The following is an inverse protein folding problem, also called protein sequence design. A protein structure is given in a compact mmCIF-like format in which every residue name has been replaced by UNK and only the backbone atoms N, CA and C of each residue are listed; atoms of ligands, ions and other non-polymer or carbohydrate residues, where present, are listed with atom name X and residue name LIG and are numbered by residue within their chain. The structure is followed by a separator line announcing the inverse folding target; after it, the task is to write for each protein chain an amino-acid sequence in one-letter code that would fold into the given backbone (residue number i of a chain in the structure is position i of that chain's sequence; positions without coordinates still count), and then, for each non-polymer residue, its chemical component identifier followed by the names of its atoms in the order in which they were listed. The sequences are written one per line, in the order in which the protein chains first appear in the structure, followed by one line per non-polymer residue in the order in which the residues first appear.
data_IF_387914765874
#
_entry.id   IF_387914765874
#
_cell.length_a   1.000
_cell.length_b   1.000
_cell.length_c   1.000
_cell.angle_alpha   90.00
_cell.angle_beta   90.00
_cell.angle_gamma   90.00
#
_symmetry.space_group_name_H-M   'P 1'
#
loop_
_entity.id
_entity.type
_entity.pdbx_description
1 polymer ?
#
# COMPACT_ATOMS: atom_id res chain seq x y z
N UNK A 1 -40.27 24.21 43.04
CA UNK A 1 -39.59 22.70 43.51
C UNK A 1 -39.74 21.36 42.72
N UNK A 2 -38.98 21.22 41.78
CA UNK A 2 -38.43 19.78 41.51
C UNK A 2 -37.54 19.90 40.07
N UNK A 3 -36.23 19.78 40.20
CA UNK A 3 -34.89 19.50 39.03
C UNK A 3 -35.15 17.59 38.66
N UNK A 4 -35.34 17.65 37.55
CA UNK A 4 -34.43 16.04 37.24
C UNK A 4 -33.72 16.60 36.07
N UNK A 5 -32.69 16.74 36.09
CA UNK A 5 -31.50 16.61 34.74
C UNK A 5 -31.00 15.70 34.71
N UNK A 6 -31.35 15.05 33.28
CA UNK A 6 -30.87 13.46 32.87
C UNK A 6 -30.23 14.14 31.58
N UNK A 7 -29.10 14.38 31.25
CA UNK A 7 -28.04 13.59 31.17
C UNK A 7 -27.42 13.26 29.66
N UNK A 8 -26.73 14.14 29.14
CA UNK A 8 -26.00 13.86 27.71
C UNK A 8 -25.88 12.26 27.50
N UNK A 9 -26.19 12.03 26.66
CA UNK A 9 -26.24 10.93 25.81
C UNK A 9 -25.03 11.86 24.69
N UNK A 10 -23.51 11.69 24.98
CA UNK A 10 -22.87 12.03 23.95
C UNK A 10 -22.68 10.41 23.78
N UNK A 11 -22.89 10.24 22.80
CA UNK A 11 -23.01 8.77 21.75
C UNK A 11 -21.39 8.93 21.43
N UNK A 12 -20.44 8.33 22.00
CA UNK A 12 -18.83 8.04 21.88
C UNK A 12 -18.76 6.82 20.90
N UNK A 13 -19.12 7.78 19.58
CA UNK A 13 -18.77 6.55 18.16
C UNK A 13 -17.77 6.34 18.41
N UNK A 14 -16.78 5.39 18.99
CA UNK A 14 -15.53 5.28 18.63
C UNK A 14 -15.10 4.67 17.42
N UNK A 15 -14.63 5.42 16.65
CA UNK A 15 -14.19 5.11 15.19
C UNK A 15 -13.05 4.39 15.63
N UNK A 16 -13.15 2.96 15.47
CA UNK A 16 -11.79 2.02 14.99
C UNK A 16 -11.09 2.49 14.38
N UNK A 17 -10.41 3.47 13.93
CA UNK A 17 -9.34 4.31 12.81
C UNK A 17 -8.03 2.79 13.50
N UNK A 18 -8.76 1.41 13.25
CA UNK A 18 -7.36 0.37 13.19
C UNK A 18 -6.46 1.29 11.89
N UNK A 19 -5.32 1.61 12.40
CA UNK A 19 -4.10 2.36 11.82
C UNK A 19 -3.63 0.98 10.89
N UNK A 20 -4.46 0.69 9.52
CA UNK A 20 -3.81 -0.67 8.78
C UNK A 20 -2.90 0.41 8.26
N UNK A 21 -1.42 -0.36 8.37
CA UNK A 21 -0.56 0.72 7.59
C UNK A 21 -0.27 0.85 6.05
N UNK A 22 -0.66 1.51 5.58
CA UNK A 22 -1.23 1.37 3.89
C UNK A 22 0.17 0.84 2.70
N UNK A 23 -0.02 0.27 1.96
CA UNK A 23 0.46 0.07 0.74
C UNK A 23 1.67 1.17 0.49
N UNK A 24 3.00 1.12 0.54
CA UNK A 24 4.38 2.29 0.21
C UNK A 24 4.99 2.28 -1.01
N UNK A 25 5.12 2.87 -1.94
CA UNK A 25 6.19 2.79 -3.09
C UNK A 25 7.90 3.05 -2.56
N UNK A 26 8.43 2.20 -2.47
CA UNK A 26 9.90 2.15 -2.17
C UNK A 26 10.60 2.93 -3.70
N UNK A 27 11.74 4.00 -3.43
CA UNK A 27 12.29 5.04 -4.64
C UNK A 27 12.09 3.50 -5.97
N UNK A 28 11.47 4.20 -6.99
CA UNK A 28 11.75 3.24 -7.67
C UNK A 28 13.31 2.69 -8.33
N UNK A 29 13.89 2.05 -8.09
CA UNK A 29 15.12 1.14 -7.77
C UNK A 29 15.34 0.96 -9.68
N UNK A 30 15.59 1.90 -10.65
CA UNK A 30 15.53 1.79 -12.29
C UNK A 30 17.34 0.67 -11.90
N UNK A 31 17.02 -0.52 -11.64
CA UNK A 31 18.40 -1.06 -11.67
C UNK A 31 18.71 -1.36 -13.25
N UNK A 32 20.31 -0.68 -13.48
CA UNK A 32 20.86 -0.89 -14.71
C UNK A 32 20.38 -2.28 -15.37
N UNK A 33 20.33 -3.00 -14.70
CA UNK A 33 20.14 -4.50 -15.23
C UNK A 33 18.66 -4.77 -15.69
N UNK A 34 17.81 -4.16 -15.63
CA UNK A 34 16.53 -3.98 -16.22
C UNK A 34 15.97 -2.82 -17.40
N UNK A 35 15.90 -2.97 -18.85
CA UNK A 35 15.94 -2.17 -19.71
C UNK A 35 14.89 -1.73 -19.44
N UNK A 36 13.36 -2.01 -18.65
CA UNK A 36 11.73 -1.53 -18.43
C UNK A 36 11.80 -0.78 -17.00
N UNK A 37 11.15 0.05 -16.79
CA UNK A 37 10.69 0.74 -15.35
C UNK A 37 9.90 -0.19 -14.54
N UNK A 38 10.64 -0.24 -13.38
CA UNK A 38 9.64 -1.04 -12.30
C UNK A 38 9.45 -0.40 -11.24
N UNK A 39 8.29 -0.39 -10.52
CA UNK A 39 7.75 -0.14 -9.22
C UNK A 39 7.85 -1.43 -7.99
N UNK A 40 8.58 -1.15 -6.71
CA UNK A 40 8.56 -1.57 -5.89
C UNK A 40 7.62 -0.96 -4.80
N UNK A 41 6.68 -1.73 -3.96
CA UNK A 41 5.84 -2.21 -3.35
C UNK A 41 5.84 -2.57 -1.72
N UNK A 42 6.34 -2.02 -0.65
CA UNK A 42 6.10 -2.67 0.52
C UNK A 42 4.51 -2.60 0.97
N UNK A 43 4.22 -3.78 1.39
CA UNK A 43 2.64 -4.29 2.04
C UNK A 43 3.00 -4.88 2.98
N UNK A 44 1.68 -4.78 3.69
CA UNK A 44 1.05 -5.85 4.88
C UNK A 44 0.00 -7.04 4.38
N UNK A 45 0.71 -7.76 3.91
CA UNK A 45 -0.05 -9.55 3.44
C UNK A 45 -2.06 -9.42 4.29
N UNK A 46 -1.75 -8.74 5.60
CA UNK A 46 -3.25 -8.93 6.16
C UNK A 46 -3.99 -7.96 6.00
N UNK A 47 -3.89 -6.96 5.21
CA UNK A 47 -4.46 -5.49 4.56
C UNK A 47 -4.88 -4.86 3.69
N UNK A 48 -3.84 -5.90 2.52
CA UNK A 48 -3.56 -5.00 1.32
C UNK A 48 -4.23 -6.73 0.28
N UNK A 49 -4.81 -6.34 -0.81
CA UNK A 49 -5.22 -6.80 -1.97
C UNK A 49 -4.13 -7.00 -2.89
N UNK A 50 -4.43 -7.93 -3.69
CA UNK A 50 -3.12 -8.16 -5.10
C UNK A 50 -3.80 -7.02 -6.27
N UNK A 51 -4.97 -6.69 -6.69
CA UNK A 51 -5.47 -5.40 -7.08
C UNK A 51 -5.12 -4.13 -6.58
N UNK A 52 -5.39 -4.05 -5.55
CA UNK A 52 -4.52 -2.47 -4.83
C UNK A 52 -3.16 -2.40 -5.18
N UNK A 53 -2.08 -3.59 -4.98
CA UNK A 53 -0.94 -3.31 -5.14
C UNK A 53 -0.73 -3.32 -6.89
N UNK A 54 -1.75 -3.64 -7.86
CA UNK A 54 -1.42 -3.30 -9.16
C UNK A 54 -1.90 -2.50 -9.66
N UNK A 55 -3.29 -1.39 -9.03
CA UNK A 55 -3.78 -0.33 -9.63
C UNK A 55 -2.78 0.99 -8.92
N UNK A 56 -1.88 0.98 -7.71
CA UNK A 56 -0.61 1.47 -6.74
C UNK A 56 0.33 1.79 -8.09
N UNK A 57 0.53 0.11 -8.11
CA UNK A 57 2.24 -0.05 -9.59
C UNK A 57 1.50 0.71 -10.73
N UNK A 58 0.56 0.60 -11.30
CA UNK A 58 -0.36 1.39 -12.83
C UNK A 58 -0.14 3.12 -12.12
N UNK A 59 -0.38 3.43 -11.33
CA UNK A 59 -0.16 5.02 -10.90
C UNK A 59 0.85 5.60 -10.95
N UNK A 60 1.98 4.37 -10.69
CA UNK A 60 3.68 4.82 -10.48
C UNK A 60 3.78 4.82 -11.91
N UNK A 61 3.81 3.98 -12.51
CA UNK A 61 4.43 2.95 -13.92
C UNK A 61 4.09 4.66 -14.80
N UNK A 62 5.50 4.94 -16.10
CA UNK A 62 5.39 5.87 -16.98
C UNK A 62 4.63 5.55 -17.62
N UNK A 63 3.82 6.98 -18.24
CA UNK A 63 2.76 7.14 -19.12
C UNK A 63 2.90 6.45 -20.37
N UNK A 64 1.93 5.65 -20.81
CA UNK A 64 2.10 4.45 -21.92
C UNK A 64 1.99 3.34 -21.40
N UNK A 65 2.80 3.15 -20.32
CA UNK A 65 2.86 1.34 -20.08
C UNK A 65 0.77 0.81 -20.33
N UNK A 66 0.75 -0.18 -21.14
CA UNK A 66 -0.41 -1.02 -21.23
C UNK A 66 -0.31 -2.07 -20.12
N UNK A 67 0.63 -2.88 -19.57
CA UNK A 67 0.47 -3.52 -18.36
C UNK A 67 1.38 -3.14 -17.46
N UNK A 68 1.73 -4.56 -16.33
CA UNK A 68 2.07 -4.77 -15.15
C UNK A 68 2.54 -6.69 -15.46
N UNK A 69 3.95 -6.60 -14.81
CA UNK A 69 3.68 -7.69 -14.52
C UNK A 69 4.63 -7.75 -13.38
N UNK A 70 4.28 -8.68 -12.67
CA UNK A 70 5.13 -9.00 -10.95
C UNK A 70 6.15 -9.72 -11.50
N UNK A 71 7.68 -9.22 -11.19
CA UNK A 71 8.93 -8.91 -11.70
C UNK A 71 9.57 -10.08 -10.43
N UNK A 72 8.95 -9.67 -9.08
CA UNK A 72 9.94 -10.00 -8.33
C UNK A 72 9.05 -9.86 -6.84
N UNK A 73 9.05 -10.84 -5.51
CA UNK A 73 8.18 -10.72 -4.17
C UNK A 73 9.12 -11.28 -3.48
N UNK A 74 9.55 -9.98 -2.52
CA UNK A 74 10.30 -10.74 -0.71
C UNK A 74 9.88 -10.24 0.47
N UNK A 75 10.08 -11.18 1.45
CA UNK A 75 9.03 -11.44 2.16
C UNK A 75 10.58 -10.63 3.61
N UNK A 76 11.57 -11.07 3.75
CA UNK A 76 12.55 -11.13 4.52
C UNK A 76 13.21 -10.39 5.02
N UNK A 77 14.02 -10.00 4.23
CA UNK A 77 15.76 -8.69 3.31
C UNK A 77 15.07 -7.94 2.48
N UNK A 78 14.26 -6.83 2.14
CA UNK A 78 13.88 -6.46 1.34
C UNK A 78 13.20 -4.74 1.58
N UNK A 79 14.25 -4.00 2.47
CA UNK A 79 14.39 -2.49 3.11
C UNK A 79 13.28 -2.09 3.42
N UNK A 80 11.90 -2.83 3.17
CA UNK A 80 11.12 -2.68 3.93
C UNK A 80 10.73 -2.66 5.49
N UNK A 81 10.12 -1.65 5.97
CA UNK A 81 9.76 -1.16 7.53
C UNK A 81 8.99 -2.54 7.79
N UNK A 82 9.01 -2.82 9.45
CA UNK A 82 8.60 -4.25 10.15
C UNK A 82 6.92 -4.33 10.01
N UNK A 83 6.47 -3.34 10.14
CA UNK A 83 4.99 -3.77 9.74
C UNK A 83 4.37 -3.81 8.03
N UNK A 84 5.45 -3.31 7.35
CA UNK A 84 5.32 -3.94 5.89
C UNK A 84 6.14 -4.94 5.60
N UNK A 85 6.24 -5.98 5.97
CA UNK A 85 7.17 -6.87 5.71
C UNK A 85 7.40 -7.53 4.13
N UNK A 86 6.17 -7.20 3.82
CA UNK A 86 6.39 -7.95 2.11
C UNK A 86 6.25 -6.78 1.28
N UNK A 87 7.42 -7.26 0.14
CA UNK A 87 7.95 -6.44 -0.74
C UNK A 87 7.69 -7.12 -2.45
N UNK A 88 6.38 -6.22 -3.00
CA UNK A 88 6.23 -6.76 -4.29
C UNK A 88 7.09 -5.75 -5.60
N UNK A 89 7.88 -6.53 -6.37
CA UNK A 89 7.81 -5.25 -7.49
C UNK A 89 7.21 -5.57 -8.84
N UNK A 90 6.75 -4.43 -9.15
CA UNK A 90 6.01 -4.68 -10.60
C UNK A 90 7.18 -4.05 -11.51
N UNK A 91 6.82 -4.60 -12.88
CA UNK A 91 7.62 -3.74 -14.31
C UNK A 91 6.77 -3.81 -14.97
N UNK A 92 6.99 -2.57 -15.52
CA UNK A 92 5.86 -1.48 -16.27
C UNK A 92 5.87 -2.23 -17.91
N UNK A 93 4.88 -2.38 -18.69
CA UNK A 93 5.19 -2.85 -20.28
C UNK A 93 4.38 -2.22 -20.92
N UNK A 94 5.31 -2.11 -22.25
CA UNK A 94 4.54 -1.16 -23.45
C UNK A 94 5.29 0.45 -22.58
N UNK A 95 6.07 0.88 -22.18
CA UNK A 95 6.46 1.74 -22.54
C UNK A 95 7.61 2.43 -23.62
#
# INVERSE_FOLDING_TARGET
MRSFRFASMLSLSVLLSACADPPSVTEPTATEETQSPVVSICYSGQTTTRDALADMAMSHCPAGTTGLEVWDHDTFWNDCPISKKNRVTYRCLGG
#
